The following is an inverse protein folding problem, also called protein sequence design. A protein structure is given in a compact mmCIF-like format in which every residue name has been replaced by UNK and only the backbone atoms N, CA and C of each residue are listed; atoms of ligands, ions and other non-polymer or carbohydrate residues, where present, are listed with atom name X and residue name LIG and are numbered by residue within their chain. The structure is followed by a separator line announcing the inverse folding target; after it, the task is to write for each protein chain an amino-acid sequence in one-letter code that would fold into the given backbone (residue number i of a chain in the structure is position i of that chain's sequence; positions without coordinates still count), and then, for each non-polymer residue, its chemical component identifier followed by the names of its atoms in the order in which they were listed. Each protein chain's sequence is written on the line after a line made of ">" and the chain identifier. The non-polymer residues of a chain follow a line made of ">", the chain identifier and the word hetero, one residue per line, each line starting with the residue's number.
data_IF_808549681606
#
_entry.id   IF_808549681606
#
_cell.length_a   1.000
_cell.length_b   1.000
_cell.length_c   1.000
_cell.angle_alpha   90.00
_cell.angle_beta   90.00
_cell.angle_gamma   90.00
#
_symmetry.space_group_name_H-M   'P 1'
#
loop_
_entity.id
_entity.type
_entity.pdbx_description
1 polymer ?
#
# COMPACT_ATOMS: atom_id res chain seq x y z
N UNK A 1 5.66 -26.20 -28.04
CA UNK A 1 5.45 -27.54 -26.84
C UNK A 1 7.01 -27.52 -26.45
N UNK A 2 7.22 -27.14 -25.45
CA UNK A 2 8.39 -27.23 -24.40
C UNK A 2 7.80 -26.66 -23.18
N UNK A 3 7.45 -27.91 -22.04
CA UNK A 3 7.18 -28.18 -21.07
C UNK A 3 8.61 -27.36 -20.16
N UNK A 4 7.85 -26.82 -19.46
CA UNK A 4 9.16 -26.04 -18.02
C UNK A 4 8.44 -27.22 -16.96
N UNK A 5 9.59 -28.25 -16.87
CA UNK A 5 9.99 -29.10 -15.65
C UNK A 5 10.08 -28.33 -14.26
N UNK A 6 8.97 -28.00 -13.50
CA UNK A 6 8.90 -27.96 -11.72
C UNK A 6 9.70 -28.92 -11.22
N UNK A 7 11.41 -28.33 -10.56
CA UNK A 7 12.02 -29.07 -9.44
C UNK A 7 11.81 -28.27 -8.05
N UNK A 8 11.03 -29.73 -7.48
CA UNK A 8 10.87 -29.60 -5.87
C UNK A 8 12.56 -29.47 -5.28
N UNK A 9 12.76 -28.55 -5.01
CA UNK A 9 14.31 -28.66 -3.66
C UNK A 9 13.76 -28.20 -2.32
N UNK A 10 13.58 -29.59 -1.59
CA UNK A 10 13.48 -29.22 -0.12
C UNK A 10 14.52 -30.25 0.23
N UNK A 11 15.43 -29.72 1.41
CA UNK A 11 16.50 -29.52 2.16
C UNK A 11 16.59 -29.13 3.01
N UNK A 12 16.26 -29.23 3.92
CA UNK A 12 17.00 -29.83 5.30
C UNK A 12 18.27 -29.51 5.72
N UNK A 13 18.01 -28.64 7.14
CA UNK A 13 19.26 -28.17 7.48
C UNK A 13 18.84 -28.25 8.98
N UNK A 14 19.08 -29.49 9.76
CA UNK A 14 18.93 -29.56 11.25
C UNK A 14 20.49 -29.33 11.90
N UNK A 15 20.42 -28.11 12.94
CA UNK A 15 21.56 -28.90 14.04
C UNK A 15 22.81 -28.87 13.92
N UNK A 16 24.03 -28.19 14.32
CA UNK A 16 24.67 -28.56 15.33
C UNK A 16 24.95 -27.39 16.62
N UNK A 17 25.08 -28.03 17.65
CA UNK A 17 25.14 -27.42 18.94
C UNK A 17 26.69 -27.61 19.45
N UNK A 18 27.42 -27.18 19.77
CA UNK A 18 28.13 -27.32 21.26
C UNK A 18 29.45 -27.03 20.85
N UNK A 19 29.93 -25.80 21.94
CA UNK A 19 31.37 -25.91 22.75
C UNK A 19 32.74 -25.97 22.68
N UNK A 20 33.56 -24.85 23.15
CA UNK A 20 35.19 -24.81 23.18
C UNK A 20 35.12 -23.24 23.88
N UNK A 21 35.35 -23.73 25.23
CA UNK A 21 36.35 -22.45 26.16
C UNK A 21 37.34 -21.97 25.36
N UNK A 22 37.87 -20.92 25.80
CA UNK A 22 39.13 -20.78 26.84
C UNK A 22 40.08 -19.97 25.78
N UNK A 23 40.29 -18.64 26.84
CA UNK A 23 41.79 -18.15 26.31
C UNK A 23 41.63 -16.83 26.31
N UNK A 24 41.61 -15.80 27.55
CA UNK A 24 41.87 -14.48 26.91
C UNK A 24 43.51 -14.29 26.75
N UNK A 25 44.31 -12.98 26.60
CA UNK A 25 44.31 -11.88 26.78
C UNK A 25 44.70 -11.18 25.74
N UNK A 26 43.85 -9.66 26.11
CA UNK A 26 44.48 -8.10 26.17
C UNK A 26 45.24 -7.74 25.19
N UNK A 27 44.60 -6.50 25.20
CA UNK A 27 45.35 -4.52 24.84
C UNK A 27 44.95 -4.58 23.43
N UNK A 28 44.24 -3.46 22.98
CA UNK A 28 44.18 -2.06 23.38
C UNK A 28 43.00 -1.06 22.93
N UNK A 29 42.59 -0.11 23.79
CA UNK A 29 41.90 0.46 23.74
C UNK A 29 41.37 1.77 22.70
N UNK A 30 40.34 1.56 21.58
CA UNK A 30 40.27 2.75 20.95
C UNK A 30 38.94 3.26 21.41
N UNK A 31 38.20 3.93 22.07
CA UNK A 31 37.43 5.15 21.83
C UNK A 31 36.39 5.36 20.81
N UNK A 32 35.04 4.65 20.27
CA UNK A 32 34.60 5.12 19.96
C UNK A 32 33.04 5.66 20.57
N UNK A 33 32.34 5.94 20.82
CA UNK A 33 30.83 5.98 21.62
C UNK A 33 29.83 4.49 20.82
N UNK A 34 29.49 4.39 21.45
CA UNK A 34 28.20 3.00 21.21
C UNK A 34 26.99 4.02 21.90
N UNK A 35 26.20 4.32 20.29
CA UNK A 35 25.11 4.87 20.77
C UNK A 35 24.26 3.30 20.93
N UNK A 36 24.45 3.16 22.41
CA UNK A 36 22.90 2.16 22.74
C UNK A 36 21.40 2.89 22.87
N UNK A 37 21.24 3.42 21.52
CA UNK A 37 19.70 3.94 21.38
C UNK A 37 19.38 2.59 21.40
N UNK A 38 18.97 1.99 22.78
CA UNK A 38 17.60 0.89 22.92
C UNK A 38 16.12 1.65 23.09
N UNK A 39 15.62 2.00 21.71
CA UNK A 39 14.01 2.28 21.62
C UNK A 39 13.18 0.91 21.54
N UNK A 40 12.80 1.30 23.31
CA UNK A 40 11.95 0.99 24.08
C UNK A 40 10.84 1.84 23.60
N UNK A 41 9.99 0.88 22.48
CA UNK A 41 8.67 0.86 21.77
C UNK A 41 7.63 1.28 23.41
N UNK A 42 7.21 2.25 23.03
CA UNK A 42 6.71 2.83 24.32
C UNK A 42 5.63 2.03 24.03
N UNK A 43 5.14 1.01 24.83
CA UNK A 43 3.86 0.45 24.97
C UNK A 43 2.90 1.41 25.57
N UNK A 44 2.04 2.24 24.76
CA UNK A 44 1.16 2.84 25.39
C UNK A 44 -0.46 1.79 25.65
N UNK A 45 0.00 1.74 26.71
CA UNK A 45 -0.86 0.84 27.10
C UNK A 45 -2.42 1.66 27.01
N UNK A 46 -3.11 1.13 25.74
CA UNK A 46 -5.14 1.83 25.05
C UNK A 46 -5.53 1.52 26.36
N UNK A 47 -6.02 1.91 27.47
CA UNK A 47 -6.94 2.00 28.13
C UNK A 47 -8.29 1.32 27.66
N UNK A 48 -8.36 1.00 26.95
CA UNK A 48 -10.16 0.61 25.60
C UNK A 48 -11.29 0.62 26.52
N UNK A 49 -11.23 0.41 27.92
CA UNK A 49 -12.36 0.22 28.61
C UNK A 49 -12.81 2.00 28.59
N UNK A 50 -12.37 2.82 28.97
CA UNK A 50 -13.05 3.97 28.83
C UNK A 50 -13.76 4.33 27.60
N UNK A 51 -13.66 3.62 26.59
CA UNK A 51 -14.36 3.85 25.08
C UNK A 51 -16.21 3.20 25.32
N UNK A 52 -17.15 4.10 25.64
CA UNK A 52 -18.26 3.72 25.88
C UNK A 52 -18.63 3.39 24.42
N UNK A 53 -18.50 2.69 23.31
CA UNK A 53 -19.39 2.20 22.36
C UNK A 53 -20.55 2.27 22.06
N UNK A 54 -21.28 3.17 21.25
CA UNK A 54 -22.98 3.13 21.56
C UNK A 54 -23.53 1.83 20.18
N UNK A 55 -22.56 1.18 19.85
CA UNK A 55 -23.24 0.56 19.34
C UNK A 55 -23.19 0.73 17.25
N UNK A 56 -22.45 1.65 17.00
CA UNK A 56 -22.01 2.13 15.85
C UNK A 56 -21.54 1.45 14.71
N UNK A 57 -22.39 1.29 13.38
CA UNK A 57 -22.16 0.44 12.57
C UNK A 57 -20.95 1.35 11.24
N UNK A 58 -19.81 1.43 11.41
CA UNK A 58 -19.25 1.78 10.40
C UNK A 58 -18.56 1.38 9.07
N UNK A 59 -18.72 1.94 7.70
CA UNK A 59 -18.08 1.04 6.77
C UNK A 59 -17.12 2.05 6.44
N UNK A 60 -15.57 1.26 6.42
CA UNK A 60 -14.34 1.64 5.99
C UNK A 60 -14.25 1.19 4.30
N UNK A 61 -14.15 2.17 4.14
CA UNK A 61 -13.86 1.95 2.15
C UNK A 61 -12.32 1.33 2.20
N UNK A 62 -11.55 0.78 1.53
CA UNK A 62 -10.69 0.42 1.58
C UNK A 62 -9.38 0.19 -0.01
N UNK A 63 -9.61 -0.63 -0.63
CA UNK A 63 -8.95 -1.27 -1.76
C UNK A 63 -9.27 -2.22 -3.00
N UNK A 64 -8.54 -2.83 -3.73
CA UNK A 64 -9.09 -3.21 -4.43
C UNK A 64 -8.81 -5.03 -3.43
N UNK A 65 -9.55 -6.16 -3.85
CA UNK A 65 -9.33 -6.94 -2.31
C UNK A 65 -8.45 -7.88 -2.67
N UNK A 66 -7.47 -7.61 -4.05
CA UNK A 66 -5.78 -8.20 -3.48
C UNK A 66 -4.72 -7.51 -3.24
N UNK A 67 -4.80 -6.27 -2.70
CA UNK A 67 -4.23 -5.05 -2.55
C UNK A 67 -4.37 -5.44 -1.03
N UNK A 68 -3.30 -4.42 -0.72
CA UNK A 68 -2.87 -4.02 0.76
C UNK A 68 -3.68 -3.35 1.69
N UNK A 69 -4.14 -2.01 0.97
CA UNK A 69 -5.70 -1.63 1.75
C UNK A 69 -6.60 -2.50 1.92
N UNK A 70 -6.81 -3.78 1.35
CA UNK A 70 -8.30 -4.37 1.11
C UNK A 70 -7.25 -5.51 2.48
N UNK A 71 -6.36 -5.91 2.70
CA UNK A 71 -6.60 -6.76 3.17
C UNK A 71 -5.76 -5.98 4.44
N UNK A 72 -4.66 -5.53 5.15
CA UNK A 72 -4.74 -4.38 6.04
C UNK A 72 -5.69 -4.05 6.81
N UNK A 73 -6.91 -3.49 5.72
CA UNK A 73 -8.04 -2.57 6.34
C UNK A 73 -8.83 -4.25 6.72
N UNK A 74 -8.91 -5.28 6.82
CA UNK A 74 -9.87 -6.27 6.69
C UNK A 74 -9.31 -6.47 8.30
N UNK A 75 -8.07 -6.89 8.62
CA UNK A 75 -7.52 -7.16 9.98
C UNK A 75 -7.85 -5.86 10.75
N UNK A 76 -7.88 -4.55 10.36
CA UNK A 76 -7.70 -4.03 11.25
C UNK A 76 -9.66 -3.65 11.42
N UNK A 77 -10.40 -3.55 10.89
CA UNK A 77 -12.07 -3.75 10.87
C UNK A 77 -12.57 -4.53 12.34
N UNK A 78 -11.93 -5.76 11.62
CA UNK A 78 -12.19 -7.12 12.98
C UNK A 78 -11.50 -6.44 14.32
N UNK A 79 -10.12 -5.88 14.18
CA UNK A 79 -9.85 -5.66 15.67
C UNK A 79 -10.07 -4.22 16.07
N UNK A 80 -11.30 -3.78 15.33
CA UNK A 80 -11.73 -2.28 16.07
C UNK A 80 -13.30 -2.93 16.52
N UNK A 81 -13.98 -3.94 15.57
CA UNK A 81 -15.05 -4.56 16.07
C UNK A 81 -14.74 -5.34 17.37
N UNK A 82 -14.30 -6.30 17.25
CA UNK A 82 -13.77 -6.81 18.97
C UNK A 82 -13.27 -5.87 19.94
N UNK A 83 -12.85 -4.88 19.88
CA UNK A 83 -12.12 -4.34 21.06
C UNK A 83 -13.32 -2.46 21.22
N UNK A 84 -14.08 -2.57 20.14
CA UNK A 84 -14.39 -1.34 19.91
C UNK A 84 -15.76 -0.77 20.88
N UNK A 85 -15.65 -1.71 21.60
CA UNK A 85 -16.93 -1.65 22.82
C UNK A 85 -18.29 -1.20 22.13
N UNK A 86 -18.45 -2.21 21.45
CA UNK A 86 -20.32 -2.38 21.09
C UNK A 86 -19.76 -1.57 18.89
N UNK A 87 -18.94 -0.81 18.59
CA UNK A 87 -18.50 -0.64 17.26
C UNK A 87 -18.28 -1.59 16.45
N UNK A 88 -18.95 -1.65 15.39
CA UNK A 88 -18.85 -2.14 14.42
C UNK A 88 -18.41 -1.53 13.14
N UNK A 89 -17.31 -2.36 12.86
CA UNK A 89 -16.28 -1.72 11.38
C UNK A 89 -16.36 -3.25 10.33
N UNK A 90 -16.92 -2.53 9.06
CA UNK A 90 -17.07 -3.43 7.84
C UNK A 90 -16.05 -3.36 7.02
N UNK A 91 -14.78 -3.40 6.35
CA UNK A 91 -13.92 -3.58 5.41
C UNK A 91 -15.08 -3.42 4.08
N UNK A 92 -14.87 -2.60 3.14
CA UNK A 92 -15.50 -2.65 1.91
C UNK A 92 -14.54 -2.44 0.84
N UNK A 93 -14.12 -3.28 -0.53
CA UNK A 93 -13.78 -3.28 -1.40
C UNK A 93 -14.23 -1.46 -2.38
N UNK A 94 -13.18 -0.89 -2.92
CA UNK A 94 -13.04 0.21 -3.69
C UNK A 94 -11.90 0.27 -4.79
N UNK A 95 -12.01 1.61 -5.60
CA UNK A 95 -10.97 1.47 -6.42
C UNK A 95 -10.16 2.42 -5.97
N UNK A 96 -9.49 2.66 -4.60
CA UNK A 96 -8.72 3.41 -3.61
C UNK A 96 -8.79 4.74 -3.22
N UNK A 97 -7.86 5.35 -3.03
CA UNK A 97 -7.90 6.95 -2.33
C UNK A 97 -9.20 7.82 -3.18
N UNK A 98 -9.23 8.22 -3.87
CA UNK A 98 -10.28 9.14 -5.16
C UNK A 98 -11.68 8.57 -4.53
N UNK A 99 -12.33 7.33 -4.81
CA UNK A 99 -13.37 6.57 -4.39
C UNK A 99 -13.09 6.59 -3.11
N UNK A 100 -12.49 6.58 -2.22
CA UNK A 100 -12.68 6.34 -0.51
C UNK A 100 -13.10 8.15 -0.39
N UNK A 101 -12.31 9.01 -0.67
CA UNK A 101 -12.93 10.29 -0.46
C UNK A 101 -14.58 10.56 -0.81
N UNK A 102 -14.89 10.02 -2.09
CA UNK A 102 -15.94 10.94 -2.51
C UNK A 102 -17.28 9.70 -1.98
N UNK A 103 -17.05 8.96 -1.71
CA UNK A 103 -18.23 7.91 -0.85
C UNK A 103 -18.24 8.33 0.80
N UNK A 104 -16.74 9.21 1.17
CA UNK A 104 -17.00 9.92 2.69
C UNK A 104 -17.64 11.06 2.15
N UNK A 105 -17.66 11.62 1.38
CA UNK A 105 -18.31 12.83 1.10
C UNK A 105 -19.84 12.74 1.00
N UNK A 106 -20.69 11.79 -0.04
CA UNK A 106 -21.34 11.09 0.11
C UNK A 106 -22.32 10.38 1.41
N UNK A 107 -21.57 10.65 2.73
CA UNK A 107 -21.96 9.77 3.88
C UNK A 107 -22.10 8.32 3.69
N UNK A 108 -21.79 8.17 2.11
CA UNK A 108 -21.59 6.15 2.40
C UNK A 108 -20.83 5.54 3.30
N UNK A 109 -19.29 5.86 3.40
CA UNK A 109 -18.55 5.56 4.50
C UNK A 109 -18.35 6.39 4.98
N UNK A 110 -17.69 5.85 6.44
CA UNK A 110 -17.44 7.05 7.60
C UNK A 110 -15.53 7.12 7.89
N UNK A 111 -14.78 5.87 7.41
CA UNK A 111 -13.64 5.72 7.19
C UNK A 111 -12.79 5.10 5.73
N UNK A 112 -11.67 5.55 5.69
CA UNK A 112 -11.20 5.29 4.18
C UNK A 112 -9.84 5.39 4.31
N UNK A 113 -8.57 4.53 3.57
CA UNK A 113 -7.52 4.63 3.56
C UNK A 113 -7.36 5.96 2.22
N UNK A 114 -6.28 6.07 2.42
CA UNK A 114 -6.04 7.80 1.17
C UNK A 114 -4.60 7.88 1.33
N UNK A 115 -4.19 7.79 0.26
CA UNK A 115 -3.15 8.62 -0.13
C UNK A 115 -2.57 10.00 0.47
N UNK A 116 -1.77 10.59 1.15
CA UNK A 116 -1.73 12.05 1.59
C UNK A 116 -1.80 12.98 0.21
N UNK A 117 -1.13 12.23 -0.97
CA UNK A 117 -1.49 13.48 -1.97
C UNK A 117 -2.69 14.06 -2.59
N UNK A 118 -3.62 12.76 -2.61
CA UNK A 118 -4.66 12.48 -3.06
C UNK A 118 -5.54 12.89 -1.90
N UNK A 119 -5.13 13.22 -0.59
CA UNK A 119 -6.19 13.82 0.82
C UNK A 119 -5.78 15.58 -0.20
N UNK A 120 -4.76 15.52 -0.30
CA UNK A 120 -4.61 17.33 -0.24
C UNK A 120 -5.05 17.38 -1.46
N UNK A 121 -5.25 16.39 -2.66
CA UNK A 121 -5.79 17.51 -3.66
C UNK A 121 -7.18 17.39 -3.25
N UNK A 122 -8.40 16.74 -2.64
CA UNK A 122 -9.44 16.70 -1.91
C UNK A 122 -9.63 18.11 -0.93
N UNK A 123 -8.68 17.97 -0.26
CA UNK A 123 -8.61 18.99 0.86
C UNK A 123 -8.69 20.63 -0.24
N UNK A 124 -7.81 20.90 -0.59
CA UNK A 124 -7.35 22.00 -1.84
C UNK A 124 -8.31 22.46 -2.98
N UNK A 125 -9.30 21.06 -3.23
CA UNK A 125 -9.93 21.40 -4.45
C UNK A 125 -8.90 21.42 -5.72
N UNK A 126 -7.79 20.21 -6.11
CA UNK A 126 -6.78 20.44 -7.11
C UNK A 126 -7.43 19.08 -7.94
N UNK A 127 -6.97 18.43 -9.15
CA UNK A 127 -7.15 17.29 -10.17
C UNK A 127 -8.41 17.11 -10.48
N UNK A 128 -8.33 16.24 -9.98
CA UNK A 128 -10.38 15.65 -10.33
C UNK A 128 -11.72 16.32 -9.00
N UNK A 129 -10.54 16.76 -7.87
CA UNK A 129 -11.59 17.96 -7.34
C UNK A 129 -11.69 18.61 -7.64
N UNK A 130 -11.20 19.64 -8.93
CA UNK A 130 -11.52 20.90 -9.50
C UNK A 130 -12.26 21.62 -9.09
N UNK A 131 -13.13 22.51 -8.49
CA UNK A 131 -14.12 23.38 -8.06
C UNK A 131 -14.88 22.30 -7.11
N UNK A 132 -14.89 21.13 -6.66
CA UNK A 132 -15.61 20.27 -5.53
C UNK A 132 -14.85 20.06 -4.57
N UNK A 133 -13.83 20.79 -4.06
CA UNK A 133 -13.03 20.62 -2.46
C UNK A 133 -14.25 20.10 -1.51
N UNK A 134 -13.37 19.10 -0.97
CA UNK A 134 -13.65 17.95 0.31
C UNK A 134 -12.61 18.41 1.53
N UNK A 135 -12.96 19.18 2.39
CA UNK A 135 -12.24 19.60 3.30
C UNK A 135 -12.93 18.86 4.98
N UNK A 136 -14.13 18.32 4.82
CA UNK A 136 -14.92 17.77 5.98
C UNK A 136 -14.66 16.30 6.34
N UNK A 137 -12.96 15.99 6.70
CA UNK A 137 -12.58 14.80 7.19
C UNK A 137 -11.61 15.33 8.06
N UNK A 138 -10.95 14.32 9.04
CA UNK A 138 -9.63 13.79 9.70
C UNK A 138 -9.13 13.23 9.20
N UNK A 139 -7.00 13.22 9.51
CA UNK A 139 -7.09 11.89 9.59
C UNK A 139 -6.93 11.00 10.98
N UNK A 140 -6.86 10.03 11.01
CA UNK A 140 -7.10 9.36 12.24
C UNK A 140 -5.48 8.95 12.69
N UNK A 141 -5.15 8.16 11.64
CA UNK A 141 -3.68 8.13 11.62
C UNK A 141 -3.01 7.91 10.45
N UNK A 142 -1.53 7.87 9.89
CA UNK A 142 -0.49 7.74 9.40
C UNK A 142 -0.25 6.39 9.56
N UNK A 143 -0.09 5.52 8.78
CA UNK A 143 0.37 3.92 8.40
C UNK A 143 1.31 3.55 8.34
N UNK A 144 1.48 3.88 6.81
CA UNK A 144 3.18 3.26 6.38
C UNK A 144 3.34 4.45 5.01
N UNK A 145 4.37 4.10 4.28
CA UNK A 145 5.07 4.90 3.07
C UNK A 145 4.44 3.68 2.26
N UNK A 146 3.46 4.16 1.12
CA UNK A 146 3.88 3.90 -0.42
C UNK A 146 4.35 4.01 -1.02
N UNK A 147 4.98 3.14 -1.92
CA UNK A 147 5.87 3.44 -2.59
C UNK A 147 5.31 3.09 -3.78
N UNK A 148 5.32 3.91 -5.03
CA UNK A 148 4.99 3.46 -6.51
C UNK A 148 6.10 2.44 -7.06
N UNK A 149 5.89 1.27 -7.89
CA UNK A 149 6.70 0.33 -8.32
C UNK A 149 6.11 0.24 -9.93
N UNK A 150 6.92 -0.04 -10.65
CA UNK A 150 6.62 -0.41 -12.42
C UNK A 150 7.20 -1.55 -12.51
N UNK A 151 5.94 -2.69 -12.95
CA UNK A 151 6.26 -3.94 -13.34
C UNK A 151 6.01 -4.35 -14.91
N UNK A 152 7.22 -4.96 -14.84
CA UNK A 152 6.96 -5.87 -16.68
C UNK A 152 7.98 -6.96 -16.34
N UNK A 153 7.05 -7.46 -17.65
CA UNK A 153 7.48 -9.14 -18.45
C UNK A 153 8.57 -9.12 -19.37
N UNK A 154 8.71 -7.13 -19.84
CA UNK A 154 9.48 -6.98 -21.21
C UNK A 154 10.97 -6.58 -20.95
N UNK A 155 11.57 -7.14 -20.84
CA UNK A 155 12.76 -6.76 -20.85
C UNK A 155 13.78 -6.04 -21.71
N UNK A 156 13.31 -5.24 -22.85
CA UNK A 156 13.38 -4.32 -23.09
C UNK A 156 13.25 -2.95 -22.50
N UNK A 157 11.70 -2.78 -21.77
CA UNK A 157 11.06 -2.04 -20.44
C UNK A 157 11.85 -1.96 -19.42
N UNK A 158 13.35 -0.89 -19.27
CA UNK A 158 14.15 -0.37 -18.72
C UNK A 158 14.04 0.85 -17.77
N UNK A 159 13.53 1.50 -17.87
CA UNK A 159 12.88 3.08 -17.68
C UNK A 159 11.17 3.43 -18.17
N UNK A 160 10.31 4.31 -17.16
CA UNK A 160 9.22 5.47 -17.93
C UNK A 160 9.45 5.37 -19.16
N UNK A 161 11.01 6.45 -20.05
CA UNK A 161 10.81 6.69 -20.96
C UNK A 161 10.54 5.24 -22.21
N UNK A 162 10.59 3.90 -21.54
CA UNK A 162 10.59 3.11 -22.66
C UNK A 162 8.98 2.84 -22.68
N UNK A 163 8.34 3.31 -21.80
CA UNK A 163 6.81 2.79 -22.04
C UNK A 163 5.73 3.66 -23.20
N UNK A 164 6.54 4.75 -23.48
CA UNK A 164 5.74 5.45 -25.04
C UNK A 164 5.36 3.86 -26.11
N UNK A 165 3.81 4.19 -26.26
CA UNK A 165 3.18 3.32 -27.45
C UNK A 165 3.63 2.11 -26.75
N UNK A 166 3.54 1.85 -25.13
CA UNK A 166 3.49 0.80 -24.90
C UNK A 166 1.94 -0.07 -23.69
N UNK A 167 1.11 -0.77 -24.06
CA UNK A 167 -0.22 -1.10 -23.49
C UNK A 167 0.43 -1.02 -22.07
N UNK A 168 -0.23 0.01 -20.92
CA UNK A 168 0.51 0.16 -19.51
C UNK A 168 -1.20 0.10 -18.64
N UNK A 169 -1.17 -0.18 -17.76
CA UNK A 169 -1.65 -0.17 -16.52
C UNK A 169 -1.35 0.89 -15.62
N UNK A 170 -2.33 1.63 -15.30
CA UNK A 170 -2.06 3.20 -14.12
C UNK A 170 -2.67 2.94 -13.53
N UNK A 171 -3.74 1.60 -13.03
CA UNK A 171 -4.31 1.43 -11.78
C UNK A 171 -5.64 1.94 -12.23
N UNK A 172 -6.51 1.49 -11.05
CA UNK A 172 -8.08 1.55 -11.23
C UNK A 172 -8.50 2.97 -11.24
N UNK A 173 -9.59 3.51 -12.31
CA UNK A 173 -10.24 4.69 -12.13
C UNK A 173 -10.50 4.99 -10.54
N UNK A 174 -10.24 6.25 -10.29
CA UNK A 174 -10.60 6.75 -8.69
C UNK A 174 -9.56 6.30 -7.71
N UNK A 175 -8.20 5.15 -8.44
CA UNK A 175 -7.28 5.29 -7.13
C UNK A 175 -6.74 6.15 -7.39
N UNK A 176 -5.77 5.99 -6.10
CA UNK A 176 -4.34 7.12 -5.83
C UNK A 176 -2.95 6.78 -6.72
N UNK A 177 -3.23 5.36 -7.30
CA UNK A 177 -2.19 4.81 -8.36
C UNK A 177 -2.15 5.55 -9.76
N UNK A 178 -3.20 6.13 -10.34
CA UNK A 178 -4.06 6.53 -11.63
C UNK A 178 -3.13 7.62 -10.98
N UNK A 179 -3.37 8.55 -10.30
CA UNK A 179 -2.16 10.02 -10.33
C UNK A 179 -0.91 9.58 -10.17
N UNK A 180 -0.74 9.02 -9.83
CA UNK A 180 0.64 9.03 -9.25
C UNK A 180 1.63 8.57 -10.53
N UNK A 181 0.73 7.73 -11.66
CA UNK A 181 0.77 6.95 -12.88
C UNK A 181 1.39 8.48 -13.75
N UNK A 182 0.41 9.26 -13.70
CA UNK A 182 0.20 10.53 -14.45
C UNK A 182 1.43 11.50 -14.13
N UNK A 183 1.67 11.48 -12.86
CA UNK A 183 2.76 12.37 -12.50
C UNK A 183 4.43 11.71 -12.46
N UNK A 184 4.67 10.17 -12.84
CA UNK A 184 5.74 9.60 -13.10
C UNK A 184 5.84 9.67 -14.83
N UNK A 185 4.53 9.53 -15.50
CA UNK A 185 4.97 9.99 -16.93
C UNK A 185 5.21 11.62 -17.00
N UNK A 186 4.41 12.54 -16.61
CA UNK A 186 4.80 13.69 -16.85
C UNK A 186 6.56 13.72 -16.42
N UNK A 187 6.77 13.08 -15.32
CA UNK A 187 8.08 13.47 -15.36
C UNK A 187 9.23 13.21 -16.15
N UNK A 188 8.65 12.13 -17.32
CA UNK A 188 9.66 11.98 -18.44
C UNK A 188 8.94 12.47 -19.56
N UNK A 189 8.16 13.56 -19.52
CA UNK A 189 7.83 14.06 -20.84
C UNK A 189 6.96 13.57 -21.66
N UNK A 190 6.27 12.27 -21.19
CA UNK A 190 5.16 11.30 -21.42
C UNK A 190 3.78 11.89 -20.59
N UNK A 191 2.27 11.24 -21.12
CA UNK A 191 1.18 11.76 -20.99
C UNK A 191 0.42 10.38 -21.31
N UNK A 192 -0.80 10.47 -21.04
CA UNK A 192 -1.74 9.21 -20.85
C UNK A 192 -1.88 8.78 -22.67
N UNK A 193 -1.74 10.15 -23.17
CA UNK A 193 -1.96 9.68 -24.43
C UNK A 193 -0.87 9.27 -25.01
N UNK A 194 0.06 9.59 -24.63
CA UNK A 194 1.71 9.03 -25.27
C UNK A 194 1.76 7.48 -25.22
N UNK A 195 0.43 6.60 -24.14
CA UNK A 195 0.60 5.18 -24.00
C UNK A 195 -0.89 4.63 -24.44
N UNK A 196 -1.14 3.20 -24.25
CA UNK A 196 -2.27 2.56 -24.36
C UNK A 196 -2.56 2.19 -23.20
N UNK A 197 -3.38 3.59 -21.98
CA UNK A 197 -3.50 3.19 -20.63
C UNK A 197 -4.86 2.26 -20.30
N UNK A 198 -4.60 1.37 -19.66
CA UNK A 198 -5.20 0.43 -19.03
C UNK A 198 -5.79 0.86 -17.44
N UNK A 199 -6.74 1.02 -17.12
CA UNK A 199 -7.40 1.18 -15.80
C UNK A 199 -7.78 0.18 -15.39
N UNK A 200 -6.98 -0.19 -14.50
CA UNK A 200 -7.16 -1.92 -14.14
C UNK A 200 -6.59 -1.87 -12.31
N UNK A 201 -7.33 -3.09 -11.28
CA UNK A 201 -6.89 -3.00 -9.78
C UNK A 201 -5.35 -3.99 -10.61
N UNK A 202 -4.64 -3.87 -9.14
CA UNK A 202 -3.38 -4.68 -8.99
C UNK A 202 -3.69 -6.34 -9.29
N UNK A 203 -4.78 -6.52 -9.00
CA UNK A 203 -5.30 -8.42 -9.22
C UNK A 203 -4.95 -8.42 -10.76
N UNK A 204 -6.12 -7.92 -11.46
CA UNK A 204 -6.37 -7.72 -12.99
C UNK A 204 -4.79 -7.21 -13.89
N UNK A 205 -3.94 -6.27 -13.17
CA UNK A 205 -3.16 -5.96 -13.64
C UNK A 205 -1.56 -7.30 -13.69
N UNK A 206 -2.36 -8.18 -13.01
CA UNK A 206 -1.08 -8.93 -12.64
C UNK A 206 -1.58 -10.26 -13.44
N UNK A 207 -2.74 -10.39 -13.38
CA UNK A 207 -3.48 -11.25 -14.51
C UNK A 207 -2.55 -10.78 -16.04
N UNK A 208 -3.43 -9.61 -16.58
CA UNK A 208 -2.95 -9.11 -17.66
C UNK A 208 -1.43 -9.36 -18.23
N UNK A 209 -0.62 -8.58 -17.11
CA UNK A 209 0.88 -9.10 -17.25
C UNK A 209 1.40 -10.60 -17.50
N UNK A 210 0.98 -11.61 -17.07
CA UNK A 210 1.40 -12.68 -16.54
C UNK A 210 0.48 -13.08 -18.65
N UNK A 211 -0.69 -12.67 -18.64
CA UNK A 211 -0.88 -13.30 -20.21
C UNK A 211 -0.27 -12.46 -21.09
N UNK A 212 0.38 -12.01 -21.42
CA UNK A 212 1.13 -10.87 -22.35
C UNK A 212 -0.32 -9.75 -22.74
N UNK A 213 -0.87 -9.09 -22.57
CA UNK A 213 -2.02 -8.36 -21.92
C UNK A 213 -1.47 -6.98 -22.85
N UNK A 214 -0.90 -6.77 -21.17
CA UNK A 214 -0.08 -5.52 -20.63
C UNK A 214 0.97 -5.72 -20.75
N UNK A 215 1.93 -4.79 -21.39
CA UNK A 215 3.33 -4.35 -21.70
C UNK A 215 4.07 -4.23 -20.07
N UNK A 216 3.41 -2.92 -18.93
CA UNK A 216 3.89 -2.72 -17.94
C UNK A 216 2.57 -2.69 -17.29
N UNK A 217 3.36 -2.25 -15.70
CA UNK A 217 1.41 -2.28 -14.61
C UNK A 217 2.41 -1.10 -13.41
N UNK A 218 1.80 0.19 -13.20
CA UNK A 218 1.58 0.53 -11.84
C UNK A 218 1.42 -0.07 -10.67
#
# INVERSE_FOLDING_TARGET
>A
MKKCLSLLLAALMLAAVLTGCGGNPSTEETDAPADTGTEQAAQTNWNVSSVTGTGTELKFRTGGDQGTYYGFGSVLAQAITTNGNGTKVTAVVSNGSQDNIEQMQMNVAQLGFVQSDVMSYAYNGERLFEGFPYADFSTVAALYMEQVQIVTCDPDIKSVADLEGKTVSIGASGSGVYYNALDILAAYDLTEDDINAQYQDFGASADALQDGKIDAAF
#
